data_IF_819798788565
#
_entry.id   IF_819798788565
#
_cell.length_a   1.000
_cell.length_b   1.000
_cell.length_c   1.000
_cell.angle_alpha   90.00
_cell.angle_beta   90.00
_cell.angle_gamma   90.00
#
_symmetry.space_group_name_H-M   'P 1'
#
loop_
_entity.id
_entity.type
_entity.pdbx_description
1 polymer ?
#
# COMPACT_ATOMS: atom_id res chain seq x y z
N UNK A 1 -37.33 -35.69 -7.19
CA UNK A 1 -36.72 -34.39 -7.85
C UNK A 1 -37.23 -32.97 -7.58
N UNK A 2 -36.62 -32.63 -6.79
CA UNK A 2 -37.07 -31.46 -6.08
C UNK A 2 -36.54 -30.01 -6.37
N UNK A 3 -36.56 -29.32 -7.39
CA UNK A 3 -36.26 -28.45 -7.74
C UNK A 3 -35.60 -26.97 -7.18
N UNK A 4 -34.39 -26.86 -6.28
CA UNK A 4 -33.55 -25.97 -5.49
C UNK A 4 -34.13 -24.46 -6.70
N UNK A 5 -34.54 -23.61 -6.69
CA UNK A 5 -34.44 -22.31 -6.66
C UNK A 5 -34.06 -21.40 -6.22
N UNK A 6 -32.56 -21.08 -6.86
CA UNK A 6 -31.51 -20.55 -6.98
C UNK A 6 -32.07 -18.91 -6.58
N UNK A 7 -32.12 -18.12 -5.49
CA UNK A 7 -32.56 -16.96 -5.09
C UNK A 7 -31.25 -15.87 -5.52
N UNK A 8 -31.65 -15.57 -7.27
CA UNK A 8 -30.75 -14.45 -7.59
C UNK A 8 -30.39 -13.39 -6.12
N UNK A 9 -29.39 -13.31 -5.35
CA UNK A 9 -29.09 -12.17 -4.87
C UNK A 9 -29.14 -11.01 -5.60
N UNK A 10 -29.97 -10.17 -4.78
CA UNK A 10 -29.86 -8.76 -5.34
C UNK A 10 -28.63 -8.25 -5.24
N UNK A 11 -28.23 -7.51 -6.07
CA UNK A 11 -27.11 -6.55 -6.71
C UNK A 11 -27.54 -5.67 -5.62
N UNK A 12 -26.27 -5.41 -4.57
CA UNK A 12 -26.65 -4.52 -3.37
C UNK A 12 -25.87 -3.40 -4.23
N UNK A 13 -26.63 -1.81 -4.10
CA UNK A 13 -26.32 -0.67 -4.60
C UNK A 13 -24.73 -0.40 -4.68
N UNK A 14 -24.27 0.22 -5.23
CA UNK A 14 -22.80 0.35 -5.21
C UNK A 14 -22.99 1.65 -4.57
N UNK A 15 -22.44 1.59 -3.32
CA UNK A 15 -22.35 2.91 -2.05
C UNK A 15 -21.04 4.00 -2.79
N UNK A 16 -21.11 5.09 -2.64
CA UNK A 16 -20.02 6.26 -2.68
C UNK A 16 -18.87 6.10 -2.63
N UNK A 17 -18.43 5.43 -1.66
CA UNK A 17 -17.28 4.62 -1.18
C UNK A 17 -16.76 3.77 -1.71
N UNK A 18 -17.25 2.48 -1.83
CA UNK A 18 -17.41 1.82 -2.60
C UNK A 18 -17.02 1.65 -3.97
N UNK A 19 -17.84 2.48 -4.89
CA UNK A 19 -17.26 3.00 -6.10
C UNK A 19 -15.94 3.96 -5.91
N UNK A 20 -15.39 4.83 -5.06
CA UNK A 20 -14.28 5.19 -5.16
C UNK A 20 -13.20 4.50 -4.91
N UNK A 21 -13.54 3.80 -3.82
CA UNK A 21 -12.22 2.48 -3.55
C UNK A 21 -12.13 1.67 -4.62
N UNK A 22 -12.66 0.94 -4.83
CA UNK A 22 -13.05 0.11 -6.57
C UNK A 22 -12.45 1.02 -7.95
N UNK A 23 -12.75 2.43 -7.41
CA UNK A 23 -11.78 3.23 -9.10
C UNK A 23 -10.62 3.59 -8.84
N UNK A 24 -10.14 3.75 -7.34
CA UNK A 24 -8.71 3.63 -7.06
C UNK A 24 -7.97 2.20 -6.64
N UNK A 25 -8.32 1.29 -6.66
CA UNK A 25 -8.06 -0.12 -7.43
C UNK A 25 -7.65 -0.03 -8.70
N UNK A 26 -9.09 -0.14 -9.06
CA UNK A 26 -8.80 -0.14 -10.44
C UNK A 26 -7.66 0.45 -11.67
N UNK A 27 -7.73 1.62 -11.01
CA UNK A 27 -7.11 2.90 -11.62
C UNK A 27 -5.37 2.33 -11.23
N UNK A 28 -4.77 2.25 -9.90
CA UNK A 28 -3.81 2.17 -9.33
C UNK A 28 -3.18 0.39 -9.77
N UNK A 29 -4.10 -0.47 -10.33
CA UNK A 29 -3.95 -2.04 -10.69
C UNK A 29 -2.98 -1.72 -11.77
N UNK A 30 -1.96 -2.87 -12.12
CA UNK A 30 -1.52 -3.11 -13.27
C UNK A 30 -3.03 -3.41 -14.56
N UNK A 31 -2.34 -3.09 -15.63
CA UNK A 31 -3.47 -3.29 -16.73
C UNK A 31 -3.58 -5.08 -17.11
N UNK A 32 -3.23 -5.99 -16.46
CA UNK A 32 -3.17 -7.42 -16.04
C UNK A 32 -4.63 -7.50 -15.08
N UNK A 33 -5.80 -6.63 -14.76
CA UNK A 33 -6.73 -7.19 -14.11
C UNK A 33 -6.79 -8.45 -13.10
N UNK A 34 -6.29 -8.03 -12.56
CA UNK A 34 -5.88 -9.41 -11.50
C UNK A 34 -6.86 -8.62 -9.90
N UNK A 35 -7.68 -9.77 -9.53
CA UNK A 35 -8.83 -9.41 -8.53
C UNK A 35 -7.43 -9.00 -7.37
N UNK A 36 -6.75 -9.72 -6.92
CA UNK A 36 -5.82 -9.82 -6.00
C UNK A 36 -5.06 -8.69 -5.56
N UNK A 37 -4.51 -8.68 -7.08
CA UNK A 37 -3.79 -7.12 -7.27
C UNK A 37 -4.66 -6.10 -6.60
N UNK A 38 -6.08 -5.70 -7.11
CA UNK A 38 -6.94 -4.93 -6.94
C UNK A 38 -7.58 -4.59 -5.49
N UNK A 39 -7.30 -6.15 -4.72
CA UNK A 39 -8.10 -6.41 -3.38
C UNK A 39 -6.66 -6.07 -2.41
N UNK A 40 -5.23 -6.31 -2.86
CA UNK A 40 -3.93 -5.83 -2.06
C UNK A 40 -3.93 -3.84 -1.92
N UNK A 41 -3.99 -3.52 -3.07
CA UNK A 41 -4.16 -1.84 -3.46
C UNK A 41 -5.52 -1.67 -2.46
N UNK A 42 -6.41 -1.86 -2.28
CA UNK A 42 -8.17 -1.63 -1.58
C UNK A 42 -7.42 -1.73 -0.38
N UNK A 43 -6.67 -3.05 0.08
CA UNK A 43 -6.51 -3.10 1.53
C UNK A 43 -5.34 -2.27 2.47
N UNK A 44 -4.53 -2.05 1.31
CA UNK A 44 -3.47 -0.66 1.39
C UNK A 44 -4.38 0.66 1.86
N UNK A 45 -5.07 0.81 1.03
CA UNK A 45 -5.82 2.18 1.14
C UNK A 45 -6.99 2.24 2.11
N UNK A 46 -7.74 1.08 2.85
CA UNK A 46 -8.15 1.00 3.83
C UNK A 46 -7.59 1.15 5.09
N UNK A 47 -6.28 0.42 5.25
CA UNK A 47 -5.48 0.39 5.88
C UNK A 47 -4.89 1.79 6.67
N UNK A 48 -4.26 2.40 5.38
CA UNK A 48 -3.80 3.79 5.54
C UNK A 48 -4.95 4.73 5.76
N UNK A 49 -5.83 4.58 5.68
CA UNK A 49 -7.14 5.57 6.04
C UNK A 49 -7.39 4.96 7.53
N UNK A 50 -7.83 4.28 8.13
CA UNK A 50 -7.71 3.78 9.60
C UNK A 50 -6.46 4.37 10.44
N UNK A 51 -5.70 3.59 9.85
CA UNK A 51 -3.79 4.00 10.60
C UNK A 51 -3.62 5.90 10.47
N UNK A 52 -4.18 6.78 9.99
CA UNK A 52 -4.37 7.87 9.67
C UNK A 52 -5.48 8.72 10.72
N UNK A 53 -6.29 7.66 11.05
CA UNK A 53 -7.97 8.54 12.03
C UNK A 53 -8.49 8.52 11.12
N UNK A 54 -8.77 8.53 9.67
CA UNK A 54 -9.84 9.10 8.71
C UNK A 54 -10.96 7.83 8.99
N UNK A 55 -12.45 8.43 8.80
CA UNK A 55 -13.45 7.72 8.92
C UNK A 55 -14.09 6.68 7.54
N UNK A 56 -13.10 7.60 6.25
CA UNK A 56 -13.77 7.46 5.21
C UNK A 56 -12.49 7.74 4.08
N UNK A 57 -12.70 7.02 2.82
CA UNK A 57 -11.87 6.83 1.74
C UNK A 57 -11.42 8.03 1.80
N UNK A 58 -12.64 9.37 0.98
CA UNK A 58 -13.19 10.04 0.26
C UNK A 58 -12.30 11.00 1.22
N UNK A 59 -12.48 11.25 2.56
CA UNK A 59 -12.05 12.21 3.98
C UNK A 59 -10.46 11.76 3.72
N UNK A 60 -10.02 10.53 3.69
CA UNK A 60 -8.48 10.29 3.42
C UNK A 60 -7.65 10.92 2.36
N UNK A 61 -8.31 10.70 1.16
CA UNK A 61 -7.65 11.05 -0.50
C UNK A 61 -7.66 12.52 -0.63
N UNK A 62 -9.18 13.30 -0.28
CA UNK A 62 -9.22 14.22 -0.25
C UNK A 62 -8.29 15.43 0.43
N UNK A 63 -7.66 14.69 1.66
CA UNK A 63 -7.15 15.95 3.41
C UNK A 63 -5.53 15.20 3.02
N UNK A 64 -5.59 13.96 2.60
CA UNK A 64 -3.87 13.79 2.67
C UNK A 64 -3.18 13.71 1.67
N UNK A 65 -2.14 14.48 1.86
CA UNK A 65 -0.84 15.01 0.37
C UNK A 65 -0.22 13.87 0.04
N UNK A 66 -0.11 12.70 0.71
CA UNK A 66 0.63 11.83 0.64
C UNK A 66 0.05 10.49 -0.75
N UNK A 67 -1.49 11.19 -0.56
CA UNK A 67 -2.63 9.68 -1.33
C UNK A 67 -3.39 10.99 -2.35
N UNK A 68 -3.12 12.02 -1.92
CA UNK A 68 -4.39 12.69 -3.15
C UNK A 68 -4.15 12.58 -4.72
N UNK A 69 -2.82 12.11 -4.85
CA UNK A 69 -2.47 11.50 -6.23
C UNK A 69 -3.35 10.21 -6.98
N UNK A 70 -3.99 9.58 -6.09
CA UNK A 70 -4.80 8.53 -6.92
C UNK A 70 -6.10 8.88 -7.28
N UNK A 71 -6.12 10.34 -7.18
CA UNK A 71 -7.58 11.03 -7.79
C UNK A 71 -7.07 11.97 -8.43
N UNK A 72 -6.05 12.27 -8.34
CA UNK A 72 -5.57 13.62 -9.47
C UNK A 72 -4.44 13.37 -10.74
N UNK A 73 -4.13 12.34 -10.97
CA UNK A 73 -3.03 11.62 -11.42
C UNK A 73 -3.90 11.21 -13.25
N UNK A 74 -5.13 11.53 -13.25
CA UNK A 74 -5.56 11.30 -14.47
C UNK A 74 -5.63 10.25 -15.05
N UNK A 75 -6.07 9.53 -13.94
CA UNK A 75 -5.51 7.95 -14.43
C UNK A 75 -7.61 7.60 -15.48
N UNK A 76 -7.02 6.33 -16.88
CA UNK A 76 -8.01 7.13 -17.27
C UNK A 76 -9.01 5.50 -17.10
N UNK A 77 -8.48 4.85 -16.32
CA UNK A 77 -9.34 3.30 -15.74
C UNK A 77 -10.21 3.74 -14.65
N UNK A 78 -9.16 4.93 -13.23
CA UNK A 78 -10.18 5.57 -12.25
C UNK A 78 -11.20 6.18 -12.91
N UNK A 79 -10.80 7.04 -13.99
CA UNK A 79 -12.34 7.78 -14.48
C UNK A 79 -13.21 7.26 -15.19
N UNK A 80 -12.86 5.86 -16.15
CA UNK A 80 -13.74 4.78 -16.62
C UNK A 80 -14.69 3.97 -15.46
N UNK A 81 -14.50 3.99 -14.36
CA UNK A 81 -15.08 3.49 -13.55
C UNK A 81 -15.99 4.24 -12.23
N UNK A 82 -15.20 5.25 -12.33
CA UNK A 82 -15.68 6.48 -11.76
C UNK A 82 -17.48 6.69 -12.24
N UNK A 83 -17.31 7.13 -13.93
CA UNK A 83 -18.35 7.07 -14.85
C UNK A 83 -19.34 6.13 -15.14
N UNK A 84 -18.84 5.16 -15.02
CA UNK A 84 -19.45 3.70 -15.43
C UNK A 84 -21.33 3.74 -14.84
N UNK A 85 -22.36 2.88 -15.44
CA UNK A 85 -23.37 3.03 -14.31
C UNK A 85 -22.97 1.18 -14.43
N UNK A 86 -23.81 1.20 -12.69
CA UNK A 86 -23.94 0.05 -12.29
C UNK A 86 -23.52 -1.13 -13.31
N UNK A 87 -24.87 -0.71 -14.31
CA UNK A 87 -24.99 -2.16 -15.37
C UNK A 87 -23.74 -2.32 -16.48
N UNK A 88 -22.92 -1.11 -16.42
CA UNK A 88 -21.60 -1.18 -17.01
C UNK A 88 -20.58 -1.56 -16.34
N UNK A 89 -20.28 -1.69 -14.91
CA UNK A 89 -19.54 -2.67 -14.16
C UNK A 89 -19.82 -3.78 -14.12
N UNK A 90 -20.81 -4.05 -14.10
CA UNK A 90 -21.62 -5.48 -13.95
C UNK A 90 -21.06 -6.41 -14.83
N UNK A 91 -21.02 -5.82 -16.17
CA UNK A 91 -20.96 -6.40 -17.60
C UNK A 91 -19.08 -6.16 -18.23
N UNK A 92 -18.31 -5.51 -17.20
CA UNK A 92 -17.11 -5.88 -16.98
C UNK A 92 -15.92 -6.52 -16.29
N UNK A 93 -16.05 -7.84 -16.43
CA UNK A 93 -15.29 -8.38 -15.50
C UNK A 93 -13.85 -7.73 -14.40
N UNK A 94 -13.24 -6.76 -15.13
CA UNK A 94 -12.37 -6.38 -14.56
C UNK A 94 -12.71 -4.96 -13.29
N UNK A 95 -13.75 -4.46 -13.83
CA UNK A 95 -14.55 -3.42 -12.93
C UNK A 95 -15.38 -3.81 -12.16
N UNK A 96 -15.98 -5.15 -12.20
CA UNK A 96 -16.67 -5.86 -11.30
C UNK A 96 -15.70 -6.25 -9.96
N UNK A 97 -14.73 -6.83 -10.40
CA UNK A 97 -13.75 -7.59 -9.73
C UNK A 97 -13.28 -6.38 -8.68
N UNK A 98 -12.87 -4.97 -9.40
CA UNK A 98 -12.26 -3.74 -8.39
C UNK A 98 -13.73 -3.46 -7.67
N UNK A 99 -14.74 -3.65 -7.76
CA UNK A 99 -15.82 -3.89 -6.51
C UNK A 99 -16.21 -4.87 -5.68
N UNK A 100 -15.43 -6.42 -6.19
CA UNK A 100 -15.13 -7.08 -5.51
C UNK A 100 -14.52 -6.82 -4.17
N UNK A 101 -13.35 -6.40 -4.85
CA UNK A 101 -12.31 -6.16 -4.02
C UNK A 101 -12.34 -4.95 -3.23
N UNK A 102 -13.02 -3.76 -2.87
CA UNK A 102 -13.42 -2.91 -2.78
C UNK A 102 -13.80 -3.18 -1.18
N UNK A 103 -15.05 -3.78 -1.66
CA UNK A 103 -16.07 -4.93 -0.30
C UNK A 103 -14.92 -5.91 0.00
N UNK A 104 -14.21 -6.38 -0.43
CA UNK A 104 -13.04 -7.34 0.16
C UNK A 104 -12.21 -6.58 1.65
N UNK A 105 -11.95 -5.77 1.35
CA UNK A 105 -11.37 -4.95 2.14
C UNK A 105 -11.92 -3.59 2.91
N UNK A 106 -13.12 -3.08 2.49
CA UNK A 106 -13.91 -2.73 3.94
C UNK A 106 -14.56 -3.83 4.97
N UNK A 107 -14.86 -4.84 4.17
CA UNK A 107 -15.02 -6.39 4.94
C UNK A 107 -14.10 -6.80 6.27
N UNK A 108 -12.75 -6.44 6.28
CA UNK A 108 -11.63 -7.23 6.65
C UNK A 108 -11.84 -8.51 5.92
N UNK A 109 -11.95 -8.60 4.61
CA UNK A 109 -11.38 -9.82 4.15
C UNK A 109 -9.85 -9.96 3.91
N UNK A 110 -9.76 -11.22 3.11
CA UNK A 110 -8.38 -11.49 2.81
C UNK A 110 -7.19 -10.44 2.24
N UNK A 111 -6.35 -10.06 3.14
CA UNK A 111 -5.48 -8.90 2.03
C UNK A 111 -4.16 -8.99 1.68
N UNK A 112 -4.22 -9.90 0.69
CA UNK A 112 -3.06 -9.96 -0.10
C UNK A 112 -1.88 -9.38 -0.36
N UNK A 113 -2.13 -7.50 0.24
CA UNK A 113 -0.89 -7.13 0.22
C UNK A 113 0.26 -7.46 1.44
N UNK A 114 -0.86 -8.16 2.75
CA UNK A 114 0.10 -8.94 3.70
C UNK A 114 0.56 -7.73 4.34
N UNK A 115 -0.16 -6.65 4.74
CA UNK A 115 -0.21 -5.77 5.94
C UNK A 115 0.55 -4.82 5.80
N UNK A 116 1.11 -4.07 4.03
CA UNK A 116 1.58 -3.16 3.62
C UNK A 116 0.75 -2.46 3.75
N UNK A 117 1.89 -1.03 3.57
CA UNK A 117 1.19 0.25 3.61
C UNK A 117 1.65 1.21 2.47
N UNK A 118 2.60 1.05 1.48
CA UNK A 118 2.92 1.33 0.51
C UNK A 118 2.74 0.00 -0.75
N UNK A 119 2.66 0.71 -2.01
CA UNK A 119 3.27 -0.07 -3.05
C UNK A 119 4.00 0.28 -4.12
N UNK A 120 4.73 0.20 -5.19
CA UNK A 120 5.61 0.49 -6.26
C UNK A 120 4.82 -0.14 -7.22
N UNK A 121 5.00 0.14 -8.15
CA UNK A 121 4.33 0.21 -10.04
C UNK A 121 5.63 -0.46 -10.79
N UNK A 122 5.88 -0.27 -12.17
CA UNK A 122 6.79 -1.01 -12.74
C UNK A 122 7.73 0.30 -12.95
N UNK A 123 7.49 1.29 -12.37
CA UNK A 123 8.64 2.54 -12.13
C UNK A 123 9.32 2.15 -11.32
N UNK A 124 9.36 1.48 -10.10
CA UNK A 124 10.44 1.20 -9.46
C UNK A 124 11.86 0.73 -10.42
N UNK A 125 10.85 -0.22 -11.57
CA UNK A 125 12.34 -0.78 -11.96
C UNK A 125 12.99 -0.16 -13.41
N UNK A 126 12.31 0.95 -13.87
CA UNK A 126 12.38 1.93 -14.99
C UNK A 126 13.44 2.57 -14.55
N UNK A 127 13.06 3.47 -13.48
CA UNK A 127 13.21 4.77 -12.71
C UNK A 127 14.45 4.05 -11.69
N UNK A 128 15.22 3.01 -11.51
CA UNK A 128 15.49 2.29 -9.90
C UNK A 128 16.51 2.94 -9.19
N UNK A 129 17.95 3.68 -9.85
CA UNK A 129 18.70 4.31 -9.26
C UNK A 129 17.70 5.74 -8.98
N UNK A 130 16.93 6.49 -9.84
CA UNK A 130 16.59 7.81 -8.81
C UNK A 130 15.55 7.59 -8.47
N UNK A 131 14.43 6.50 -7.79
CA UNK A 131 13.54 5.93 -7.30
C UNK A 131 13.46 6.36 -6.18
N UNK A 132 12.89 6.99 -5.10
CA UNK A 132 12.55 7.91 -3.82
C UNK A 132 12.91 6.56 -2.69
N UNK A 133 12.39 5.23 -3.06
CA UNK A 133 12.45 4.57 -1.90
C UNK A 133 13.28 3.30 -2.15
N UNK A 134 13.92 3.11 -3.21
CA UNK A 134 15.51 2.46 -3.16
C UNK A 134 16.30 3.27 -3.30
N UNK A 135 16.80 4.64 -3.45
CA UNK A 135 17.55 5.79 -2.45
C UNK A 135 17.80 5.65 -0.61
N UNK A 136 16.70 5.14 -0.32
CA UNK A 136 15.98 5.09 0.91
C UNK A 136 16.49 3.75 1.78
N UNK A 137 16.26 2.46 0.65
CA UNK A 137 16.78 1.32 1.11
C UNK A 137 15.83 0.62 1.37
N UNK A 138 15.48 -0.24 0.54
CA UNK A 138 14.85 -1.17 -0.38
C UNK A 138 15.21 -3.08 0.72
N UNK A 139 14.72 -3.94 0.84
CA UNK A 139 14.92 -5.16 1.16
C UNK A 139 13.71 -5.97 0.82
N UNK A 140 13.95 -7.15 -0.56
CA UNK A 140 13.01 -7.93 -0.85
C UNK A 140 13.14 -9.08 0.15
N UNK A 141 12.23 -9.44 0.82
CA UNK A 141 12.05 -10.06 1.95
C UNK A 141 11.63 -11.83 2.13
N UNK A 142 11.23 -12.07 0.22
CA UNK A 142 11.03 -13.51 -0.31
C UNK A 142 11.05 -13.06 -1.76
N UNK A 143 11.90 -14.21 -2.29
CA UNK A 143 11.94 -13.74 -3.79
C UNK A 143 10.59 -13.83 -5.02
N UNK A 144 9.39 -14.04 -4.33
CA UNK A 144 8.45 -14.34 -4.89
C UNK A 144 7.80 -12.81 -5.04
N UNK A 145 8.04 -12.23 -3.52
CA UNK A 145 7.84 -10.83 -4.02
C UNK A 145 8.45 -9.79 -5.21
N UNK A 146 9.45 -10.24 -5.90
CA UNK A 146 10.22 -9.67 -6.78
C UNK A 146 10.23 -9.70 -8.16
N UNK A 147 8.71 -9.53 -8.35
CA UNK A 147 7.61 -9.63 -9.56
C UNK A 147 8.77 -8.96 -10.72
N UNK A 148 9.63 -7.91 -10.58
CA UNK A 148 10.39 -6.73 -11.36
C UNK A 148 11.71 -7.67 -11.16
N UNK A 149 12.56 -8.42 -10.40
CA UNK A 149 13.80 -8.87 -10.81
C UNK A 149 14.79 -7.81 -10.57
N UNK A 150 14.41 -6.84 -9.53
CA UNK A 150 15.48 -5.87 -9.06
C UNK A 150 16.24 -5.71 -7.83
N UNK A 151 17.10 -5.12 -7.63
CA UNK A 151 18.38 -5.87 -6.55
C UNK A 151 17.80 -5.09 -4.76
N UNK A 152 18.13 -5.55 -4.03
CA UNK A 152 18.32 -4.72 -2.97
C UNK A 152 19.31 -3.13 -2.60
N UNK A 153 18.93 -2.21 -2.34
CA UNK A 153 19.31 -1.10 -2.14
C UNK A 153 20.44 -1.00 -0.55
N UNK A 154 19.73 -1.44 0.51
CA UNK A 154 20.32 -1.38 1.84
C UNK A 154 21.47 -0.84 1.99
N UNK A 155 22.17 0.47 3.02
CA UNK A 155 23.09 0.30 3.60
C UNK A 155 22.95 0.60 5.27
N UNK A 156 23.35 0.38 5.84
CA UNK A 156 24.05 0.38 7.65
C UNK A 156 23.54 1.92 8.01
N UNK A 157 22.73 2.04 8.71
CA UNK A 157 23.07 3.35 9.04
C UNK A 157 22.61 3.59 10.87
N UNK A 158 23.72 4.17 11.56
CA UNK A 158 23.89 4.02 12.95
C UNK A 158 23.44 5.18 13.45
N UNK A 159 22.58 5.06 14.23
CA UNK A 159 21.83 6.66 14.98
C UNK A 159 22.00 6.89 16.18
N UNK A 160 22.95 8.37 16.80
CA UNK A 160 23.17 8.24 17.75
C UNK A 160 22.68 9.24 18.82
N UNK A 161 22.72 9.38 20.04
CA UNK A 161 22.11 10.19 21.11
C UNK A 161 24.15 10.60 21.62
N UNK A 162 23.04 12.00 21.85
CA UNK A 162 24.20 13.23 22.98
C UNK A 162 23.74 12.53 23.99
N UNK A 163 24.78 12.27 25.30
CA UNK A 163 24.63 12.39 26.43
C UNK A 163 25.67 13.09 26.95
N UNK A 164 25.54 13.80 28.26
CA UNK A 164 26.11 13.70 29.67
C UNK A 164 26.53 12.92 30.47
N UNK A 165 27.74 12.66 30.28
CA UNK A 165 28.57 11.15 31.41
C UNK A 165 29.50 11.70 32.02
N UNK A 166 29.51 11.20 33.39
CA UNK A 166 30.60 11.81 34.37
C UNK A 166 32.09 10.67 34.29
N UNK A 167 33.16 11.33 33.70
CA UNK A 167 34.45 10.00 33.42
C UNK A 167 35.25 10.66 34.16
N UNK A 168 36.06 10.04 35.41
CA UNK A 168 37.47 11.02 35.55
C UNK A 168 36.57 12.25 36.39
N UNK A 169 35.51 12.24 37.25
CA UNK A 169 35.06 13.63 37.42
C UNK A 169 34.85 14.51 36.95
N UNK A 170 34.85 14.74 35.82
CA UNK A 170 34.58 15.72 34.84
C UNK A 170 33.36 15.43 34.01
N UNK A 171 32.30 16.17 33.72
CA UNK A 171 31.46 15.72 32.70
C UNK A 171 31.80 15.90 31.53
N UNK A 172 32.05 15.12 30.84
CA UNK A 172 31.69 14.75 29.15
C UNK A 172 30.89 14.60 28.24
N UNK A 173 30.93 14.85 26.87
CA UNK A 173 29.80 14.90 25.90
C UNK A 173 30.07 13.47 25.54
N UNK A 174 29.64 12.51 25.57
CA UNK A 174 30.12 11.67 24.18
C UNK A 174 28.29 11.01 23.40
N UNK A 175 28.96 10.25 22.44
CA UNK A 175 27.79 9.86 21.55
C UNK A 175 27.64 8.42 21.90
N UNK A 176 26.43 8.02 22.40
CA UNK A 176 25.93 6.82 22.55
C UNK A 176 25.38 6.18 20.88
N UNK A 177 25.22 4.85 20.75
CA UNK A 177 24.66 4.41 19.79
C UNK A 177 23.19 4.15 20.29
N UNK A 178 22.36 4.28 19.87
CA UNK A 178 20.67 3.86 19.84
C UNK A 178 20.21 3.09 19.45
N UNK A 179 20.77 2.67 17.81
CA UNK A 179 20.73 2.00 16.64
C UNK A 179 21.09 1.83 15.87
N UNK A 180 20.58 1.00 14.98
CA UNK A 180 21.03 0.75 13.47
C UNK A 180 19.92 0.04 12.42
N UNK A 181 20.17 0.25 11.11
CA UNK A 181 19.35 -0.40 10.28
C UNK A 181 19.83 -0.32 9.05
N UNK A 182 19.43 -0.94 8.24
CA UNK A 182 20.05 -1.08 6.81
C UNK A 182 19.44 -0.97 5.60
N UNK A 183 18.07 -1.30 5.66
CA UNK A 183 17.39 -0.98 4.35
C UNK A 183 15.90 -0.21 5.21
N UNK A 184 14.98 0.79 4.76
CA UNK A 184 13.72 1.41 5.16
C UNK A 184 12.55 1.00 4.90
N UNK A 185 12.80 -0.06 3.78
CA UNK A 185 11.13 -0.84 3.40
C UNK A 185 11.28 -2.38 3.20
N UNK A 186 10.46 -3.15 3.35
CA UNK A 186 10.32 -4.25 3.22
C UNK A 186 9.61 -5.06 2.63
N UNK A 187 9.94 -5.84 1.23
CA UNK A 187 8.41 -6.40 0.88
C UNK A 187 7.10 -7.25 1.26
N UNK A 188 6.30 -7.19 1.22
CA UNK A 188 5.01 -7.93 1.75
C UNK A 188 4.33 -9.12 0.92
N UNK A 189 4.60 -8.33 -0.47
CA UNK A 189 3.89 -9.30 -1.60
C UNK A 189 4.37 -8.49 -2.94
N UNK A 190 4.15 -9.67 -3.57
CA UNK A 190 4.34 -8.94 -5.17
C UNK A 190 2.86 -9.91 -5.91
N UNK A 191 2.22 -8.78 -6.52
CA UNK A 191 0.88 -9.59 -6.86
C UNK A 191 1.04 -8.47 -7.98
N UNK A 192 0.52 -9.71 -9.52
CA UNK A 192 0.20 -8.78 -11.16
C UNK A 192 1.30 -7.68 -11.29
N UNK A 193 1.35 -6.88 -11.13
CA UNK A 193 2.29 -5.39 -11.66
C UNK A 193 2.68 -4.40 -10.17
N UNK A 194 2.49 -5.25 -8.97
CA UNK A 194 2.53 -4.40 -7.99
C UNK A 194 3.53 -4.94 -6.92
N UNK A 195 4.45 -4.34 -6.44
CA UNK A 195 5.32 -4.75 -5.33
C UNK A 195 4.69 -4.22 -3.70
N UNK A 196 4.15 -4.41 -2.99
CA UNK A 196 4.17 -4.14 -1.48
C UNK A 196 4.50 -4.00 -0.60
N UNK A 197 4.68 -2.80 -0.15
CA UNK A 197 5.83 -2.94 1.17
C UNK A 197 5.03 -2.00 2.46
N UNK A 198 6.28 -2.65 3.43
CA UNK A 198 5.80 -1.41 4.82
C UNK A 198 7.42 -1.20 5.24
N UNK A 199 7.28 -0.13 6.09
CA UNK A 199 8.68 -0.03 6.77
C UNK A 199 9.73 -1.15 7.42
N UNK A 200 10.78 -1.66 7.21
CA UNK A 200 11.49 -2.39 7.87
C UNK A 200 11.51 -2.27 9.22
N UNK A 201 11.48 -3.45 10.02
CA UNK A 201 11.39 -3.41 11.52
C UNK A 201 11.98 -2.41 12.23
N UNK A 202 13.23 -2.77 11.96
CA UNK A 202 14.99 -2.15 12.58
C UNK A 202 14.33 -0.50 12.84
N UNK A 203 14.58 -0.15 11.54
CA UNK A 203 13.91 1.18 10.71
C UNK A 203 13.17 2.10 12.00
N UNK A 204 12.15 1.28 12.13
CA UNK A 204 10.51 1.58 13.20
C UNK A 204 11.48 1.74 14.12
N UNK A 205 11.62 0.76 14.66
CA UNK A 205 12.20 0.31 16.77
C UNK A 205 13.23 1.76 16.61
N UNK A 206 13.86 2.01 15.92
CA UNK A 206 15.30 2.38 16.11
C UNK A 206 14.98 3.91 15.69
N UNK A 207 14.16 4.28 14.71
CA UNK A 207 13.41 5.89 14.61
C UNK A 207 12.43 6.44 15.53
N UNK A 208 11.64 5.34 16.06
CA UNK A 208 10.30 5.28 16.57
C UNK A 208 9.39 6.03 15.88
N UNK A 209 9.46 5.69 14.17
CA UNK A 209 8.64 6.49 13.11
C UNK A 209 7.08 5.80 13.59
N UNK A 210 6.37 6.08 12.61
CA UNK A 210 4.70 5.63 12.66
C UNK A 210 4.96 4.67 11.21
N UNK A 211 4.74 3.57 11.66
CA UNK A 211 4.88 2.16 10.64
C UNK A 211 3.79 2.86 8.86
N UNK A 212 3.08 3.82 8.90
CA UNK A 212 2.00 4.36 8.06
C UNK A 212 2.62 5.85 7.52
N UNK A 213 3.87 6.32 7.56
CA UNK A 213 4.06 7.62 7.70
C UNK A 213 5.38 8.08 7.44
#
# INVERSE_FOLDING_TARGET
MTEVSRSASASSALSSEERLLAAIAYGESSTRDLYEEMAALASVMVRQMKARGYSTIDAFTSKDKNFSFVRADGNARYAKLMKATEKDIEKSPPMSDAVKAARNAFSGGVDFSNGAYFWDGADIKSNYKHHAKVKSGIHITDPVHNIYGISDSGKTKILYKTVKKKVGGQVKTVREEVGRYTWVYESTAGVGGTIFWRYGRDWVTVTRAKEYR
#
